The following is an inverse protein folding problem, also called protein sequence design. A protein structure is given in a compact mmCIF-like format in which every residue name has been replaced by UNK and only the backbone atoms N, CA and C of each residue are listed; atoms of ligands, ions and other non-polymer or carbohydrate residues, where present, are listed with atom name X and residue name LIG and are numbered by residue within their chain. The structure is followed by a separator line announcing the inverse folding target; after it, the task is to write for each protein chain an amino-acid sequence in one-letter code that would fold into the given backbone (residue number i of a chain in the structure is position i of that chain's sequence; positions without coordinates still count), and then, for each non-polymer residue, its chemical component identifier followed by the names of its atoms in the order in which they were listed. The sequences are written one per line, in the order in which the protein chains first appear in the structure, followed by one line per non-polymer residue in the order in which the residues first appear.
data_IF_666742331783
#
_entry.id   IF_666742331783
#
_cell.length_a   1.000
_cell.length_b   1.000
_cell.length_c   1.000
_cell.angle_alpha   90.00
_cell.angle_beta   90.00
_cell.angle_gamma   90.00
#
_symmetry.space_group_name_H-M   'P 1'
#
loop_
_entity.id
_entity.type
_entity.pdbx_description
1 polymer ?
#
# COMPACT_ATOMS: atom_id res chain seq x y z
N UNK A 1 2.04 -62.76 -22.37
CA UNK A 1 3.21 -61.53 -21.62
C UNK A 1 2.07 -60.63 -20.98
N UNK A 2 2.06 -60.15 -20.22
CA UNK A 2 1.44 -58.97 -19.63
C UNK A 2 2.28 -57.43 -19.27
N UNK A 3 2.54 -56.94 -20.35
CA UNK A 3 3.42 -55.76 -19.42
C UNK A 3 2.19 -54.32 -18.98
N UNK A 4 1.99 -54.03 -17.85
CA UNK A 4 1.18 -52.77 -17.43
C UNK A 4 2.50 -52.04 -16.99
N UNK A 5 2.30 -50.76 -16.70
CA UNK A 5 2.32 -49.74 -16.28
C UNK A 5 3.80 -49.23 -16.07
N UNK A 6 3.76 -48.01 -16.35
CA UNK A 6 4.82 -46.89 -15.92
C UNK A 6 4.61 -45.71 -16.59
N UNK A 7 4.20 -44.05 -15.84
CA UNK A 7 3.81 -44.21 -14.49
C UNK A 7 3.21 -42.83 -14.80
N UNK A 8 2.51 -42.04 -14.23
CA UNK A 8 1.99 -40.94 -14.03
C UNK A 8 2.55 -39.93 -12.81
N UNK A 9 3.39 -39.19 -13.38
CA UNK A 9 4.31 -38.18 -12.99
C UNK A 9 4.83 -36.90 -13.87
N UNK A 10 3.78 -36.22 -13.58
CA UNK A 10 3.98 -35.12 -14.02
C UNK A 10 2.92 -33.69 -14.11
N UNK A 11 2.80 -33.51 -12.58
CA UNK A 11 1.82 -32.30 -12.30
C UNK A 11 1.89 -31.82 -11.24
N UNK A 12 3.01 -31.52 -10.85
CA UNK A 12 3.50 -31.13 -9.07
C UNK A 12 4.13 -29.75 -9.63
N UNK A 13 4.50 -29.24 -10.38
CA UNK A 13 5.54 -28.06 -10.59
C UNK A 13 4.53 -27.20 -10.80
N UNK A 14 3.23 -26.69 -10.80
CA UNK A 14 2.80 -25.02 -10.78
C UNK A 14 2.22 -24.86 -9.63
N UNK A 15 3.42 -24.81 -8.39
CA UNK A 15 2.72 -24.15 -6.98
C UNK A 15 2.94 -22.77 -7.26
N UNK A 16 2.36 -21.94 -8.08
CA UNK A 16 2.29 -20.77 -8.16
C UNK A 16 2.14 -20.14 -6.44
N UNK A 17 3.27 -19.43 -6.58
CA UNK A 17 3.44 -18.67 -5.23
C UNK A 17 2.48 -17.82 -5.44
N UNK A 18 1.52 -17.58 -4.34
CA UNK A 18 0.77 -16.69 -4.72
C UNK A 18 1.70 -15.49 -3.77
N UNK A 19 2.15 -14.22 -4.86
CA UNK A 19 2.24 -13.13 -4.60
C UNK A 19 1.59 -12.68 -3.28
N UNK A 20 1.45 -12.42 -2.12
CA UNK A 20 0.67 -11.78 -1.06
C UNK A 20 1.24 -10.25 -1.82
N UNK A 21 0.27 -9.45 -1.67
CA UNK A 21 0.80 -7.65 -1.93
C UNK A 21 1.74 -7.69 -0.39
N UNK A 22 2.93 -7.55 -0.77
CA UNK A 22 3.41 -6.66 0.57
C UNK A 22 3.48 -5.50 1.09
N UNK A 23 2.74 -4.98 1.45
CA UNK A 23 2.65 -3.83 1.83
C UNK A 23 3.19 -3.11 3.53
N UNK A 24 4.34 -2.32 3.35
CA UNK A 24 5.12 -1.92 4.08
C UNK A 24 3.94 -0.44 5.06
N UNK A 25 3.30 -1.13 5.85
CA UNK A 25 2.13 -0.32 6.52
C UNK A 25 3.10 0.57 7.72
N UNK A 26 2.74 1.87 8.36
CA UNK A 26 3.26 2.50 9.13
C UNK A 26 1.79 3.29 10.02
N UNK A 27 1.72 3.30 11.09
CA UNK A 27 0.69 3.48 11.77
C UNK A 27 1.25 4.73 12.85
N UNK A 28 1.97 6.03 12.49
CA UNK A 28 2.71 6.67 13.85
C UNK A 28 1.72 7.53 14.99
N UNK A 29 0.52 7.68 13.95
CA UNK A 29 -0.82 8.66 14.78
C UNK A 29 0.05 10.03 15.35
N UNK A 30 0.83 10.39 14.55
CA UNK A 30 1.96 11.61 15.21
C UNK A 30 1.01 13.20 14.31
N UNK A 31 1.22 13.98 16.22
CA UNK A 31 0.91 15.11 15.29
C UNK A 31 1.77 15.96 14.85
N UNK A 32 2.32 17.05 14.21
CA UNK A 32 3.15 17.89 13.75
C UNK A 32 2.80 18.97 13.57
N UNK A 33 2.27 19.45 14.71
CA UNK A 33 1.37 20.65 14.98
C UNK A 33 2.65 21.59 15.06
N UNK A 34 3.53 21.22 16.32
CA UNK A 34 4.45 22.42 17.07
C UNK A 34 5.94 21.57 16.55
N UNK A 35 6.10 20.39 15.92
CA UNK A 35 7.58 19.71 15.53
C UNK A 35 6.66 19.22 13.84
N UNK A 36 7.66 19.27 12.76
CA UNK A 36 7.87 18.51 11.56
C UNK A 36 8.29 17.10 11.70
N UNK A 37 7.33 16.34 11.70
CA UNK A 37 7.44 14.54 11.45
C UNK A 37 8.18 14.32 9.95
N UNK A 38 9.00 13.33 10.38
CA UNK A 38 9.81 12.97 8.84
C UNK A 38 9.65 11.49 8.68
N UNK A 39 9.35 11.28 7.77
CA UNK A 39 9.69 9.31 7.47
C UNK A 39 10.88 9.38 6.46
N UNK A 40 11.48 8.71 6.89
CA UNK A 40 12.82 8.24 5.58
C UNK A 40 12.61 6.67 5.35
N UNK A 41 12.61 6.49 4.06
CA UNK A 41 12.33 5.25 3.50
C UNK A 41 13.95 4.78 2.74
N UNK A 42 14.52 5.67 3.05
CA UNK A 42 16.19 5.18 2.96
C UNK A 42 16.46 5.72 1.69
N UNK A 43 17.78 5.75 1.37
CA UNK A 43 18.65 5.86 0.12
C UNK A 43 18.55 7.78 -0.05
N UNK A 44 17.69 8.21 0.88
CA UNK A 44 17.70 9.44 0.85
C UNK A 44 16.53 10.14 0.44
N UNK A 45 15.41 9.02 0.58
CA UNK A 45 14.23 9.39 0.74
C UNK A 45 13.37 9.98 1.24
N UNK A 46 12.78 10.82 1.27
CA UNK A 46 11.74 11.07 2.09
C UNK A 46 10.53 12.03 2.35
N UNK A 47 9.71 11.79 3.71
CA UNK A 47 8.52 12.80 3.62
C UNK A 47 8.32 13.82 5.16
N UNK A 48 8.50 15.09 4.79
CA UNK A 48 8.57 15.89 6.08
C UNK A 48 7.21 16.24 5.64
N UNK A 49 6.57 16.23 6.56
CA UNK A 49 4.86 16.69 7.26
C UNK A 49 5.07 17.83 8.42
N UNK A 50 4.35 19.11 7.71
CA UNK A 50 4.29 19.98 8.53
C UNK A 50 3.88 20.87 8.91
N UNK A 51 3.40 21.74 10.06
CA UNK A 51 2.69 22.58 9.98
C UNK A 51 2.85 24.27 9.03
N UNK A 52 2.69 24.84 8.29
CA UNK A 52 2.89 25.85 7.93
C UNK A 52 2.06 26.59 8.27
N UNK A 53 1.50 26.81 9.50
CA UNK A 53 0.97 27.74 9.92
C UNK A 53 -0.33 28.20 9.76
N UNK A 54 -0.92 29.27 10.19
CA UNK A 54 -2.19 29.65 10.31
C UNK A 54 -2.67 29.68 9.05
N UNK A 55 -3.78 29.49 8.00
CA UNK A 55 -4.04 29.78 6.78
C UNK A 55 -5.69 29.20 6.55
N UNK A 56 -5.77 29.48 4.83
CA UNK A 56 -7.25 29.14 5.06
C UNK A 56 -8.20 30.23 5.58
N UNK A 57 -9.72 29.96 5.05
CA UNK A 57 -10.45 31.34 5.31
C UNK A 57 -11.09 31.15 6.99
N UNK A 58 -10.32 29.88 7.37
CA UNK A 58 -11.27 30.01 9.39
C UNK A 58 -9.36 29.88 10.15
N UNK A 59 -8.79 30.40 9.76
CA UNK A 59 -7.21 30.66 10.01
C UNK A 59 -6.36 29.08 11.45
N UNK A 60 -7.15 28.59 10.63
CA UNK A 60 -6.63 26.45 11.24
C UNK A 60 -5.26 26.21 10.30
N UNK A 61 -4.79 25.59 11.37
CA UNK A 61 -3.16 25.18 10.87
C UNK A 61 -3.09 24.66 9.77
N UNK A 62 -2.57 24.86 8.69
CA UNK A 62 -2.54 24.00 7.38
C UNK A 62 -1.49 23.14 7.33
N UNK A 63 -1.82 21.70 6.98
CA UNK A 63 -0.77 20.79 6.75
C UNK A 63 0.04 20.94 5.67
N UNK A 64 0.98 20.64 5.53
CA UNK A 64 2.22 20.96 4.57
C UNK A 64 3.15 19.71 4.43
N UNK A 65 3.70 19.28 3.29
CA UNK A 65 4.80 18.04 3.37
C UNK A 65 5.77 18.93 2.08
N UNK A 66 7.43 18.18 2.67
CA UNK A 66 8.30 18.66 1.63
C UNK A 66 8.49 17.38 1.40
N UNK A 67 9.40 16.66 0.23
CA UNK A 67 10.10 16.05 -0.37
C UNK A 67 11.55 15.68 -0.54
N UNK A 68 12.33 15.34 -0.22
CA UNK A 68 13.92 14.75 -0.65
C UNK A 68 14.29 13.57 -1.28
N UNK A 69 15.55 13.65 -2.42
CA UNK A 69 15.47 12.80 -3.40
C UNK A 69 14.63 12.09 -4.46
N UNK A 70 13.98 11.12 -4.51
CA UNK A 70 13.14 10.49 -5.26
C UNK A 70 11.85 10.75 -5.00
N UNK A 71 11.76 11.02 -3.81
CA UNK A 71 10.03 11.35 -2.77
C UNK A 71 9.47 12.94 -3.82
N UNK A 72 8.30 12.28 -3.80
CA UNK A 72 6.89 12.95 -4.86
C UNK A 72 5.25 12.79 -4.78
N UNK A 73 4.81 13.55 -4.31
CA UNK A 73 4.03 13.75 -4.12
C UNK A 73 2.93 13.73 -5.15
N UNK A 74 1.52 13.45 -5.20
CA UNK A 74 0.65 13.87 -6.30
C UNK A 74 0.19 15.68 -6.47
N UNK A 75 -0.30 16.23 -7.39
CA UNK A 75 -0.45 17.42 -7.71
C UNK A 75 -1.31 17.93 -8.98
N UNK A 76 -1.87 18.56 -8.97
CA UNK A 76 -2.95 18.86 -9.91
C UNK A 76 -2.66 20.35 -10.14
N UNK A 77 -1.95 20.43 -10.97
CA UNK A 77 -1.93 21.56 -11.57
C UNK A 77 -2.95 22.75 -11.91
N UNK A 78 -3.59 23.45 -11.52
CA UNK A 78 -5.00 24.44 -11.93
C UNK A 78 -4.57 24.69 -13.23
N UNK A 79 -5.29 24.59 -14.60
CA UNK A 79 -5.12 24.55 -15.66
C UNK A 79 -4.19 25.44 -16.29
N UNK A 80 -4.39 26.63 -15.99
CA UNK A 80 -2.98 27.55 -16.75
C UNK A 80 -2.43 28.56 -15.58
N UNK A 81 -2.07 28.75 -14.77
CA UNK A 81 -1.21 30.01 -13.86
C UNK A 81 -1.02 29.76 -12.35
N UNK A 82 -0.91 28.29 -11.74
CA UNK A 82 -0.40 28.51 -10.55
C UNK A 82 0.12 27.81 -10.34
N UNK A 83 1.15 28.27 -9.31
CA UNK A 83 2.18 26.43 -8.92
C UNK A 83 1.27 25.36 -8.19
N UNK A 84 1.98 24.33 -8.73
CA UNK A 84 1.19 22.81 -8.44
C UNK A 84 0.98 22.60 -7.19
N UNK A 85 -0.25 22.22 -6.73
CA UNK A 85 -0.62 21.87 -5.47
C UNK A 85 -0.39 20.68 -4.94
N UNK A 86 -0.17 20.32 -3.80
CA UNK A 86 -0.18 18.64 -2.92
C UNK A 86 -1.51 18.86 -2.72
N UNK A 87 -2.13 17.37 -3.98
CA UNK A 87 -3.75 16.70 -3.76
C UNK A 87 -3.99 16.28 -2.99
N UNK A 88 -5.62 16.48 -2.19
CA UNK A 88 -5.92 15.40 -1.49
C UNK A 88 -7.11 14.73 -2.27
N UNK A 89 -6.99 13.25 -2.38
CA UNK A 89 -7.68 12.44 -3.09
C UNK A 89 -8.87 12.03 -2.22
N UNK A 90 -10.13 11.57 -2.39
CA UNK A 90 -11.20 11.03 -1.56
C UNK A 90 -11.83 11.69 -0.23
N UNK A 91 -13.17 12.23 -0.68
CA UNK A 91 -13.80 12.50 0.51
C UNK A 91 -14.99 11.13 0.36
N UNK A 92 -14.91 9.93 0.44
CA UNK A 92 -15.60 8.76 0.02
C UNK A 92 -15.23 7.97 0.78
N UNK A 93 -15.53 7.43 1.72
CA UNK A 93 -14.76 6.41 2.68
C UNK A 93 -15.51 4.88 2.17
N UNK A 94 -16.20 4.79 1.16
CA UNK A 94 -16.99 3.88 1.11
C UNK A 94 -15.78 3.03 -0.67
N UNK A 95 -14.89 4.09 -0.66
CA UNK A 95 -13.89 2.96 -1.75
C UNK A 95 -12.69 3.61 -1.27
N UNK A 96 -12.07 2.28 -0.90
CA UNK A 96 -10.65 1.96 -0.52
C UNK A 96 -9.66 2.63 -1.54
N UNK A 97 -8.88 3.73 -1.36
CA UNK A 97 -8.27 4.26 -2.86
C UNK A 97 -7.74 3.87 -3.43
N UNK A 98 -7.35 2.98 -4.87
CA UNK A 98 -6.42 2.43 -5.69
C UNK A 98 -5.61 3.62 -6.06
N UNK A 99 -4.32 3.36 -6.19
CA UNK A 99 -3.28 4.38 -6.77
C UNK A 99 -2.69 3.62 -7.41
N UNK A 100 -2.77 3.80 -8.70
CA UNK A 100 -1.94 3.46 -9.74
C UNK A 100 -1.31 4.73 -10.79
N UNK A 101 -0.06 3.85 -11.33
CA UNK A 101 0.53 4.85 -12.59
C UNK A 101 -0.21 5.36 -13.84
N UNK A 102 -1.61 4.93 -13.79
CA UNK A 102 -2.53 4.95 -14.68
C UNK A 102 -3.86 6.20 -14.57
N UNK A 103 -3.66 6.70 -13.37
CA UNK A 103 -4.08 7.52 -12.73
C UNK A 103 -3.80 9.03 -13.14
N UNK A 104 -4.22 10.09 -14.17
CA UNK A 104 -3.54 11.19 -14.43
C UNK A 104 -3.28 12.07 -13.41
N UNK A 105 -2.77 11.68 -12.59
CA UNK A 105 -2.04 12.61 -11.01
C UNK A 105 -0.17 13.17 -11.77
N UNK A 106 -0.48 14.21 -11.76
CA UNK A 106 1.15 14.42 -12.25
C UNK A 106 1.95 14.52 -10.67
N UNK A 107 3.05 13.98 -10.42
CA UNK A 107 3.76 13.69 -9.62
C UNK A 107 4.58 14.66 -8.88
N UNK A 108 4.79 15.28 -7.88
CA UNK A 108 6.10 16.97 -8.31
C UNK A 108 6.73 16.56 -6.63
N UNK A 109 7.55 17.02 -6.89
CA UNK A 109 8.73 16.73 -5.25
C UNK A 109 8.85 18.23 -4.90
N UNK A 110 8.73 18.63 -3.55
CA UNK A 110 8.53 19.92 -2.86
C UNK A 110 9.91 20.34 -1.91
N UNK A 111 10.80 21.21 -2.54
CA UNK A 111 11.99 20.89 -2.18
C UNK A 111 11.61 21.81 -0.92
N UNK A 112 10.58 22.90 -1.04
CA UNK A 112 10.08 23.15 0.29
C UNK A 112 8.80 22.84 0.81
N UNK A 113 8.24 23.49 2.22
CA UNK A 113 6.82 22.81 2.41
C UNK A 113 5.40 23.06 1.58
N UNK A 114 4.84 22.77 0.98
CA UNK A 114 3.63 23.08 0.78
C UNK A 114 2.51 22.29 1.26
N UNK A 115 1.35 23.64 1.36
CA UNK A 115 0.24 23.52 1.84
C UNK A 115 -0.56 22.37 1.10
N UNK A 116 -1.11 21.44 2.17
CA UNK A 116 -1.92 20.56 1.56
C UNK A 116 -3.16 20.94 1.97
N UNK A 117 -4.55 20.90 1.01
CA UNK A 117 -5.92 21.80 1.08
C UNK A 117 -6.46 20.48 1.83
N UNK A 118 -6.15 20.22 2.77
CA UNK A 118 -7.09 18.55 3.68
C UNK A 118 -7.01 19.29 4.89
N UNK A 119 -8.51 20.60 4.97
CA UNK A 119 -8.58 20.78 6.38
C UNK A 119 -9.43 19.07 7.32
N UNK A 120 -9.77 18.12 6.69
CA UNK A 120 -10.32 16.99 7.38
C UNK A 120 -9.87 15.53 6.69
N UNK A 121 -10.03 14.40 7.18
CA UNK A 121 -9.78 13.33 6.94
C UNK A 121 -9.45 13.00 5.18
N UNK A 122 -7.74 12.64 4.96
CA UNK A 122 -7.80 13.20 3.53
C UNK A 122 -6.47 12.07 3.58
N UNK A 123 -6.37 11.88 1.81
CA UNK A 123 -5.22 10.59 1.70
C UNK A 123 -4.38 11.36 0.57
N UNK A 124 -3.07 11.40 0.57
CA UNK A 124 -2.15 11.85 -0.08
C UNK A 124 -1.65 10.86 -0.63
N UNK A 125 -1.45 10.78 -2.26
CA UNK A 125 -0.44 9.61 -2.91
C UNK A 125 0.97 10.20 -3.22
N UNK A 126 1.56 9.15 -3.05
CA UNK A 126 3.19 9.30 -2.83
C UNK A 126 3.94 7.99 -3.75
N UNK A 127 4.83 8.68 -4.21
CA UNK A 127 5.45 7.99 -5.41
C UNK A 127 6.98 8.52 -5.42
N UNK A 128 8.03 7.53 -5.28
CA UNK A 128 9.31 7.28 -5.05
C UNK A 128 10.06 6.30 -5.64
N UNK A 129 11.37 6.98 -6.32
CA UNK A 129 12.11 5.85 -7.18
C UNK A 129 13.00 5.26 -6.08
N UNK A 130 13.29 3.95 -5.91
CA UNK A 130 13.95 3.23 -5.15
C UNK A 130 15.23 2.34 -6.05
N UNK A 131 16.30 1.98 -5.81
CA UNK A 131 17.49 1.09 -6.93
C UNK A 131 16.71 0.34 -7.62
N UNK A 132 15.56 -0.92 -6.98
CA UNK A 132 15.04 -1.54 -7.92
C UNK A 132 13.67 -1.02 -8.40
N UNK A 133 13.16 -0.23 -8.17
CA UNK A 133 12.40 0.40 -9.01
C UNK A 133 11.40 1.66 -8.47
N UNK A 134 10.72 1.99 -9.22
CA UNK A 134 9.23 3.15 -8.89
C UNK A 134 8.33 2.28 -7.74
N UNK A 135 8.11 3.03 -6.71
CA UNK A 135 7.13 2.55 -5.59
C UNK A 135 5.76 3.49 -5.48
N UNK A 136 4.78 3.09 -4.75
CA UNK A 136 3.25 4.13 -4.91
C UNK A 136 3.14 4.14 -3.10
N UNK A 137 2.20 4.52 -3.02
CA UNK A 137 1.94 4.99 -1.66
C UNK A 137 1.01 6.15 -1.36
N UNK A 138 1.01 5.46 -0.03
CA UNK A 138 -0.40 7.18 0.58
C UNK A 138 -0.19 6.93 1.97
N UNK A 139 -0.68 8.87 2.43
CA UNK A 139 -0.39 9.18 3.63
C UNK A 139 -1.88 9.67 4.10
N UNK A 140 -2.60 9.06 4.99
CA UNK A 140 -3.51 9.55 5.55
C UNK A 140 -3.31 10.38 6.92
N UNK A 141 -3.98 11.54 6.49
CA UNK A 141 -4.21 12.82 7.43
C UNK A 141 -5.42 13.64 7.83
N UNK A 142 -5.46 13.69 9.03
CA UNK A 142 -6.33 15.26 9.16
C UNK A 142 -6.12 16.66 10.06
N UNK A 143 -6.07 16.98 9.31
CA UNK A 143 -5.57 18.45 9.83
C UNK A 143 -4.15 18.52 9.64
N UNK A 144 -3.18 18.51 11.36
CA UNK A 144 -1.95 18.03 11.13
C UNK A 144 -1.34 17.03 12.21
N UNK A 145 -2.54 15.93 12.03
CA UNK A 145 -2.25 14.50 12.11
C UNK A 145 -2.14 13.66 11.33
N UNK A 146 -0.80 12.95 11.22
CA UNK A 146 -0.86 11.93 10.34
C UNK A 146 -1.20 10.39 11.06
N UNK A 147 -2.27 10.02 10.80
CA UNK A 147 -2.74 8.55 11.48
C UNK A 147 -1.66 7.18 10.74
N UNK A 148 -1.69 7.39 9.42
CA UNK A 148 -0.95 6.34 8.73
C UNK A 148 -0.45 6.63 7.54
N UNK A 149 0.67 5.90 7.19
CA UNK A 149 1.68 6.13 5.54
C UNK A 149 2.11 4.51 5.24
N UNK A 150 1.67 4.13 3.84
CA UNK A 150 2.16 2.70 3.44
C UNK A 150 2.20 3.38 2.06
N UNK A 151 3.79 1.68 1.74
CA UNK A 151 3.91 1.99 0.42
C UNK A 151 4.26 0.12 -0.15
N UNK A 152 4.11 0.18 -1.20
CA UNK A 152 4.15 -0.95 -2.14
C UNK A 152 5.97 -1.48 -1.49
N UNK A 153 5.84 -3.02 -0.52
CA UNK A 153 7.10 -3.66 -0.76
C UNK A 153 7.90 -3.98 -2.01
N UNK A 154 7.03 -4.68 -3.05
CA UNK A 154 7.71 -5.12 -4.24
C UNK A 154 6.80 -3.87 -5.74
N UNK A 155 7.63 -3.32 -6.68
CA UNK A 155 6.94 -2.63 -7.72
C UNK A 155 5.74 -3.58 -8.26
N UNK A 156 5.31 -2.41 -8.48
CA UNK A 156 3.48 -2.88 -9.65
C UNK A 156 2.71 -3.80 -8.69
N UNK A 157 3.03 -3.58 -7.35
CA UNK A 157 2.10 -4.34 -6.26
C UNK A 157 0.93 -3.24 -5.71
N UNK A 158 -0.08 -3.34 -6.27
CA UNK A 158 -1.43 -2.67 -5.85
C UNK A 158 -1.84 -2.22 -4.20
N UNK A 159 -1.72 -1.19 -3.89
CA UNK A 159 -2.37 -0.89 -2.03
C UNK A 159 -3.96 -0.48 -2.22
N UNK A 160 -3.98 -1.43 -1.12
CA UNK A 160 -5.53 -1.24 -1.31
C UNK A 160 -5.64 -0.09 0.63
N UNK A 161 -5.41 0.89 0.29
CA UNK A 161 -5.99 2.19 1.28
C UNK A 161 -7.07 1.37 2.32
N UNK A 162 -6.94 1.47 4.06
CA UNK A 162 -7.25 0.88 4.44
C UNK A 162 -7.48 -0.50 4.93
N UNK A 163 -6.64 -1.52 3.95
CA UNK A 163 -6.06 -2.63 4.36
C UNK A 163 -4.84 -2.32 5.67
N UNK A 164 -5.75 -2.89 7.23
CA UNK A 164 -5.01 -2.92 7.98
C UNK A 164 -3.55 -3.49 8.31
N UNK A 165 -2.61 -2.35 8.09
CA UNK A 165 -0.89 -2.61 7.83
C UNK A 165 -0.78 -3.33 9.25
N UNK A 166 -1.54 -3.52 10.20
CA UNK A 166 -0.71 -4.74 11.07
C UNK A 166 -1.28 -5.88 11.29
N UNK A 167 -1.96 -6.32 9.68
CA UNK A 167 -2.40 -7.49 9.57
C UNK A 167 -1.79 -8.00 8.35
N UNK A 168 -0.51 -7.92 8.12
CA UNK A 168 0.85 -8.52 7.06
C UNK A 168 1.26 -9.29 7.99
N UNK A 169 0.59 -10.22 8.62
CA UNK A 169 0.89 -11.26 8.93
C UNK A 169 0.63 -12.21 7.51
N UNK A 170 2.02 -12.81 7.11
CA UNK A 170 2.06 -13.50 6.31
C UNK A 170 1.62 -15.22 7.06
N UNK A 171 0.16 -14.88 7.88
CA UNK A 171 -0.62 -16.27 7.80
C UNK A 171 -0.64 -17.20 6.71
N UNK A 172 0.23 -17.98 6.85
CA UNK A 172 0.16 -19.10 5.46
C UNK A 172 -1.74 -19.57 5.26
N UNK A 173 -1.96 -18.87 4.49
CA UNK A 173 -3.36 -19.41 4.40
C UNK A 173 -3.59 -21.29 4.43
N UNK A 174 -4.02 -21.33 5.20
CA UNK A 174 -3.86 -22.82 4.92
C UNK A 174 -4.29 -23.15 3.40
N UNK A 175 -3.46 -23.39 2.58
CA UNK A 175 -3.69 -23.55 1.64
C UNK A 175 -4.84 -24.32 0.72
N UNK A 176 -5.46 -24.04 -0.12
CA UNK A 176 -6.61 -24.74 -0.52
C UNK A 176 -6.11 -26.45 -0.76
N UNK A 177 -4.73 -26.52 -1.02
CA UNK A 177 -3.76 -28.12 -0.77
C UNK A 177 -3.86 -28.34 0.51
N UNK A 178 -3.52 -27.72 1.46
CA UNK A 178 -3.92 -28.49 2.77
C UNK A 178 -5.19 -29.00 2.97
N UNK A 179 -6.82 -28.31 2.84
CA UNK A 179 -7.63 -29.31 2.91
C UNK A 179 -7.94 -30.29 1.98
N UNK A 180 -7.48 -29.83 0.50
CA UNK A 180 -7.52 -31.06 -0.28
C UNK A 180 -7.28 -32.35 -0.25
N UNK A 181 -5.98 -31.94 1.21
CA UNK A 181 -4.75 -33.22 1.34
C UNK A 181 -5.37 -34.13 2.08
N UNK A 182 -5.87 -32.92 3.34
CA UNK A 182 -6.62 -33.48 3.69
C UNK A 182 -8.45 -34.70 3.52
N UNK A 183 -8.95 -34.31 2.70
CA UNK A 183 -9.86 -34.65 1.79
C UNK A 183 -9.73 -36.12 1.12
N UNK A 184 -8.52 -36.16 0.72
CA UNK A 184 -7.83 -37.50 -0.28
C UNK A 184 -7.85 -38.58 0.92
N UNK A 185 -7.28 -37.75 1.88
CA UNK A 185 -6.67 -38.70 3.00
C UNK A 185 -8.09 -39.88 3.71
N UNK A 186 -8.64 -38.54 3.80
CA UNK A 186 -10.40 -39.00 4.39
C UNK A 186 -11.36 -40.32 3.64
N UNK A 187 -10.70 -39.91 2.64
CA UNK A 187 -11.47 -40.74 1.36
C UNK A 187 -10.81 -42.19 1.07
N UNK A 188 -9.52 -41.90 1.02
CA UNK A 188 -8.69 -43.84 1.08
C UNK A 188 -9.15 -44.48 2.08
N UNK A 189 -9.22 -43.55 3.82
CA UNK A 189 -9.14 -44.36 4.82
C UNK A 189 -11.02 -44.78 4.87
N UNK A 190 -11.67 -44.55 4.48
CA UNK A 190 -12.83 -44.82 4.21
C UNK A 190 -13.48 -45.71 2.99
N UNK A 191 -12.52 -45.84 1.80
CA UNK A 191 -12.34 -46.88 0.83
C UNK A 191 -11.85 -48.12 1.42
N UNK A 192 -10.57 -48.25 2.78
CA UNK A 192 -10.22 -49.20 3.06
C UNK A 192 -11.07 -50.11 4.34
N UNK A 193 -11.70 -49.17 5.08
CA UNK A 193 -13.02 -49.87 5.72
C UNK A 193 -14.15 -50.59 5.09
N UNK A 194 -14.20 -49.95 3.55
CA UNK A 194 -15.23 -50.84 3.02
C UNK A 194 -14.56 -52.37 2.24
N UNK A 195 -13.46 -53.13 2.44
CA UNK A 195 -13.27 -53.99 2.06
C UNK A 195 -12.92 -54.82 3.29
N UNK A 196 -12.99 -54.62 4.65
CA UNK A 196 -12.63 -55.33 5.83
C UNK A 196 -13.42 -55.89 6.49
N UNK A 197 -15.27 -55.08 6.03
CA UNK A 197 -16.81 -55.55 6.63
C UNK A 197 -16.96 -56.06 5.03
#
# INVERSE_FOLDING_TARGET
MRIFAAAATAAALLAGTSASAAVVGYSPNADFSDSPFTIDIGQGVSYTFSNAGPGGFFGTDLPAVSTTGSATVASLGPPFNSEPQPTTYFTDDSRAPFIDGDLLALFEGYDEPATIDAPVDSFIALRFDLADGTRYGFARLAGTTLFDFAYESDVDTGIQAGADPEVAFDVPEPGMIGLLGLGVVGIAAARRRRRTA
#
